data_IF_922629269409
#
_entry.id   IF_922629269409
#
_cell.length_a   1.000
_cell.length_b   1.000
_cell.length_c   1.000
_cell.angle_alpha   90.00
_cell.angle_beta   90.00
_cell.angle_gamma   90.00
#
_symmetry.space_group_name_H-M   'P 1'
#
loop_
_entity.id
_entity.type
_entity.pdbx_description
1 polymer ?
#
# COMPACT_ATOMS: atom_id res chain seq x y z
N UNK A 1 -0.46 -1.51 -6.81
CA UNK A 1 -0.16 -3.03 -6.74
C UNK A 1 -1.45 -3.60 -6.24
N UNK A 2 -2.13 -4.49 -6.96
CA UNK A 2 -3.80 -4.95 -6.20
C UNK A 2 -3.62 -6.18 -6.02
N UNK A 3 -4.46 -6.00 -4.92
CA UNK A 3 -4.64 -7.28 -3.84
C UNK A 3 -6.09 -7.69 -4.54
N UNK A 4 -6.56 -9.32 -5.15
CA UNK A 4 -7.93 -9.37 -5.07
C UNK A 4 -8.25 -10.19 -3.97
N UNK A 5 -9.41 -9.87 -3.63
CA UNK A 5 -9.98 -10.01 -2.31
C UNK A 5 -11.64 -10.65 -2.30
N UNK A 6 -11.85 -11.61 -1.44
CA UNK A 6 -12.84 -11.84 -1.48
C UNK A 6 -14.28 -10.70 -1.07
N UNK A 7 -15.35 -10.54 -1.13
CA UNK A 7 -15.91 -9.40 -0.79
C UNK A 7 -16.83 -9.93 0.00
N UNK A 8 -16.15 -9.96 1.21
CA UNK A 8 -17.03 -10.46 2.60
C UNK A 8 -18.66 -9.43 3.22
N UNK A 9 -18.12 -8.46 2.62
CA UNK A 9 -19.09 -7.21 3.07
C UNK A 9 -20.65 -7.53 2.45
N UNK A 10 -20.16 -7.51 1.13
CA UNK A 10 -21.36 -8.33 0.15
C UNK A 10 -21.93 -9.20 -0.16
N UNK A 11 -21.11 -9.86 0.74
CA UNK A 11 -21.57 -12.17 0.76
C UNK A 11 -22.12 -11.46 2.20
N UNK A 12 -22.26 -11.29 3.22
CA UNK A 12 -22.94 -11.05 4.39
C UNK A 12 -23.93 -10.24 4.44
N UNK A 13 -24.08 -9.43 3.76
CA UNK A 13 -25.14 -8.59 3.34
C UNK A 13 -26.47 -9.16 2.24
N UNK A 14 -25.99 -10.32 1.98
CA UNK A 14 -26.63 -11.32 0.47
C UNK A 14 -26.97 -12.11 0.99
N UNK A 15 -26.47 -13.23 2.13
CA UNK A 15 -26.50 -14.61 2.16
C UNK A 15 -27.60 -14.48 2.33
N UNK A 16 -28.74 -13.79 3.07
CA UNK A 16 -29.90 -14.10 3.76
C UNK A 16 -31.19 -13.98 2.53
N UNK A 17 -30.74 -13.35 1.46
CA UNK A 17 -31.66 -13.38 0.23
C UNK A 17 -32.06 -14.52 -0.35
N UNK A 18 -33.32 -14.86 -0.79
CA UNK A 18 -34.01 -15.58 -1.41
C UNK A 18 -33.13 -15.97 -2.55
N UNK A 19 -32.26 -15.61 -3.11
CA UNK A 19 -32.07 -15.45 -4.82
C UNK A 19 -30.65 -15.77 -5.07
N UNK A 20 -30.15 -16.81 -3.71
CA UNK A 20 -28.98 -16.89 -3.40
C UNK A 20 -28.04 -15.97 -3.12
N UNK A 21 -26.58 -16.04 -2.64
CA UNK A 21 -25.70 -15.31 -1.66
C UNK A 21 -24.94 -14.60 -3.35
N UNK A 22 -25.03 -13.20 -2.65
CA UNK A 22 -23.62 -13.05 -3.87
C UNK A 22 -22.23 -12.92 -3.78
N UNK A 23 -21.47 -13.78 -4.80
CA UNK A 23 -20.03 -14.06 -4.27
C UNK A 23 -19.85 -12.88 -5.50
N UNK A 24 -18.21 -12.22 -4.70
CA UNK A 24 -17.68 -10.86 -5.58
C UNK A 24 -16.41 -11.21 -5.17
N UNK A 25 -15.38 -10.72 -6.00
CA UNK A 25 -14.09 -10.51 -5.50
C UNK A 25 -13.82 -9.00 -5.82
N UNK A 26 -13.50 -8.60 -5.01
CA UNK A 26 -13.22 -6.92 -5.10
C UNK A 26 -11.49 -6.58 -5.50
N UNK A 27 -10.72 -5.81 -6.24
CA UNK A 27 -9.34 -5.46 -6.07
C UNK A 27 -9.22 -4.28 -5.14
N UNK A 28 -8.59 -4.39 -4.07
CA UNK A 28 -8.14 -3.42 -3.76
C UNK A 28 -7.02 -2.57 -3.07
N UNK A 29 -7.18 -1.55 -4.21
CA UNK A 29 -5.84 -0.72 -4.28
C UNK A 29 -5.21 -0.46 -3.06
N UNK A 30 -4.02 -1.09 -2.91
CA UNK A 30 -3.31 -0.29 -2.07
C UNK A 30 -2.57 0.85 -2.28
N UNK A 31 -2.68 1.94 -1.21
CA UNK A 31 -1.91 2.90 -1.55
C UNK A 31 -0.63 3.12 -1.64
N UNK A 32 -0.37 3.47 -3.00
CA UNK A 32 1.71 3.25 -2.95
C UNK A 32 2.06 4.29 -2.28
N UNK A 33 2.93 4.27 -1.49
CA UNK A 33 3.86 4.98 -1.19
C UNK A 33 4.64 6.26 -1.99
N UNK A 34 3.64 7.11 -2.03
CA UNK A 34 3.97 8.76 -3.20
C UNK A 34 4.55 9.12 -2.61
N UNK A 35 5.35 10.11 -3.80
CA UNK A 35 6.24 11.32 -3.01
C UNK A 35 5.02 12.29 -2.70
N UNK A 36 5.13 12.94 -1.88
CA UNK A 36 4.41 14.15 -1.79
C UNK A 36 4.71 15.44 -3.05
N UNK A 37 3.98 15.60 -3.57
CA UNK A 37 3.92 16.12 -4.63
C UNK A 37 3.36 17.75 -4.29
N UNK A 38 3.53 18.74 -5.15
CA UNK A 38 3.23 20.02 -5.46
C UNK A 38 2.02 20.26 -6.20
N UNK A 39 1.30 21.39 -6.50
CA UNK A 39 -0.06 21.18 -7.60
C UNK A 39 0.54 21.15 -8.90
N UNK A 40 1.92 21.25 -9.14
CA UNK A 40 2.39 21.12 -10.70
C UNK A 40 3.06 19.81 -10.55
N UNK A 41 3.13 18.65 -9.68
CA UNK A 41 3.66 17.33 -10.09
C UNK A 41 4.79 17.54 -9.71
N UNK A 42 5.68 18.28 -8.68
CA UNK A 42 6.94 18.84 -8.85
C UNK A 42 6.80 17.94 -6.72
N UNK A 43 8.30 16.57 -6.91
CA UNK A 43 8.56 16.13 -5.39
C UNK A 43 8.85 17.72 -4.82
N UNK A 44 8.24 17.89 -3.23
CA UNK A 44 8.45 18.82 -2.59
C UNK A 44 9.91 18.30 -1.80
N UNK A 45 10.63 19.36 -1.72
CA UNK A 45 11.80 19.51 -0.46
C UNK A 45 12.12 18.64 0.39
N UNK A 46 10.78 18.76 1.20
CA UNK A 46 10.73 17.81 2.34
C UNK A 46 10.59 16.53 1.98
N UNK A 47 9.64 16.21 0.75
CA UNK A 47 9.33 14.88 0.38
C UNK A 47 10.87 13.97 0.15
N UNK A 48 11.29 14.69 -0.80
CA UNK A 48 12.99 14.53 -1.03
C UNK A 48 13.86 14.34 -0.04
N UNK A 49 14.23 15.25 0.68
CA UNK A 49 15.00 14.86 1.68
C UNK A 49 14.29 13.44 2.64
N UNK A 50 12.74 13.50 2.99
CA UNK A 50 12.31 12.08 3.76
C UNK A 50 13.16 10.69 2.78
N UNK A 51 12.37 10.85 1.66
CA UNK A 51 13.22 10.12 0.85
C UNK A 51 14.60 9.48 1.11
N UNK A 52 15.46 10.53 0.93
CA UNK A 52 16.84 10.11 1.25
C UNK A 52 16.60 9.51 2.50
N UNK A 53 16.73 10.20 2.97
CA UNK A 53 17.00 9.63 4.51
C UNK A 53 16.78 8.08 4.72
N UNK A 54 15.42 8.14 4.46
CA UNK A 54 14.77 6.71 4.47
C UNK A 54 15.87 5.76 3.83
N UNK A 55 16.01 5.72 2.80
CA UNK A 55 16.86 5.18 2.01
C UNK A 55 18.62 5.00 2.60
N UNK A 56 19.14 6.06 2.88
CA UNK A 56 20.49 6.07 3.93
C UNK A 56 20.43 5.44 5.25
N UNK A 57 18.90 5.17 5.68
CA UNK A 57 18.58 4.59 6.87
C UNK A 57 18.78 2.77 6.50
N UNK A 58 17.99 2.66 5.85
CA UNK A 58 17.63 1.32 4.93
C UNK A 58 19.36 0.45 4.76
N UNK A 59 20.06 1.32 3.75
CA UNK A 59 21.25 0.64 3.24
C UNK A 59 21.90 1.17 4.77
N UNK A 60 22.21 1.51 5.38
CA UNK A 60 23.07 1.62 6.77
C UNK A 60 22.86 0.47 8.02
N UNK A 61 21.15 0.00 7.50
CA UNK A 61 21.31 -0.91 8.52
C UNK A 61 21.17 -2.50 7.75
N UNK A 62 20.64 -2.15 6.38
CA UNK A 62 21.48 -3.62 5.81
C UNK A 62 23.10 -4.07 6.13
N UNK A 63 23.72 -3.02 5.95
CA UNK A 63 25.65 -2.88 6.05
C UNK A 63 25.68 -3.17 7.17
N UNK A 64 25.51 -3.14 8.20
CA UNK A 64 25.08 -3.39 9.94
C UNK A 64 25.08 -4.64 9.87
N UNK A 65 23.52 -4.89 9.51
CA UNK A 65 23.95 -6.84 9.14
C UNK A 65 25.01 -6.67 8.76
N UNK A 66 25.57 -6.91 7.75
CA UNK A 66 26.73 -7.80 7.05
C UNK A 66 28.03 -7.44 8.20
N UNK A 67 27.67 -6.41 8.55
CA UNK A 67 29.55 -5.87 9.32
C UNK A 67 29.62 -6.75 10.94
N UNK A 68 28.22 -7.02 11.20
CA UNK A 68 27.84 -7.39 12.72
C UNK A 68 27.92 -9.30 13.05
N UNK A 69 27.05 -9.14 11.84
CA UNK A 69 26.52 -10.99 11.91
C UNK A 69 27.48 -11.88 10.86
#
# INVERSE_FOLDING_TARGET
MRIVKFDLDTYNRTKDLSGSPIYAIVEEDIPEIEMITDEQGNPTRGGLIGYALAYALMASFVGAIFYIL
#
